data_IF_091015570584
#
_entry.id   IF_091015570584
#
_cell.length_a   1.000
_cell.length_b   1.000
_cell.length_c   1.000
_cell.angle_alpha   90.00
_cell.angle_beta   90.00
_cell.angle_gamma   90.00
#
_symmetry.space_group_name_H-M   'P 1'
#
loop_
_entity.id
_entity.type
_entity.pdbx_description
1 polymer ?
#
# COMPACT_ATOMS: atom_id res chain seq x y z
N UNK A 1 -59.30 32.72 135.51
CA UNK A 1 -58.36 31.14 135.61
C UNK A 1 -56.76 31.24 136.09
N UNK A 2 -56.21 32.17 135.71
CA UNK A 2 -54.93 32.08 135.83
C UNK A 2 -54.04 32.49 137.23
N UNK A 3 -54.85 32.80 138.27
CA UNK A 3 -55.24 33.14 139.53
C UNK A 3 -54.93 32.18 140.18
N UNK A 4 -55.74 30.78 139.95
CA UNK A 4 -56.39 29.55 140.73
C UNK A 4 -55.37 28.46 140.57
N UNK A 5 -54.56 28.98 138.94
CA UNK A 5 -53.65 27.96 138.51
C UNK A 5 -52.16 28.58 139.27
N UNK A 6 -51.89 29.51 139.76
CA UNK A 6 -50.60 29.65 140.42
C UNK A 6 -50.67 29.28 141.81
N UNK A 7 -51.91 29.24 142.62
CA UNK A 7 -51.99 29.28 143.67
C UNK A 7 -51.35 27.35 143.63
N UNK A 8 -52.58 26.39 143.01
CA UNK A 8 -52.05 25.53 143.04
C UNK A 8 -50.62 24.85 142.59
N UNK A 9 -50.15 25.35 141.77
CA UNK A 9 -48.82 25.25 141.35
C UNK A 9 -47.84 25.77 142.29
N UNK A 10 -48.06 26.52 142.79
CA UNK A 10 -46.98 26.90 144.16
C UNK A 10 -47.12 25.87 145.51
N UNK A 11 -47.99 25.12 146.07
CA UNK A 11 -48.83 24.59 146.84
C UNK A 11 -48.00 22.76 146.50
N UNK A 12 -48.40 22.64 145.32
CA UNK A 12 -47.59 21.00 144.29
C UNK A 12 -46.16 21.16 144.59
N UNK A 13 -45.71 22.65 144.35
CA UNK A 13 -43.55 22.61 144.08
C UNK A 13 -43.72 22.94 145.79
N UNK A 14 -44.42 23.65 146.71
CA UNK A 14 -43.95 23.32 148.14
C UNK A 14 -44.11 21.70 148.67
N UNK A 15 -45.12 21.16 148.04
CA UNK A 15 -45.11 19.36 149.09
C UNK A 15 -44.19 18.55 147.89
N UNK A 16 -43.56 19.17 146.64
CA UNK A 16 -42.24 18.47 146.07
C UNK A 16 -41.03 18.62 147.13
N UNK A 17 -40.77 19.96 147.55
CA UNK A 17 -40.08 20.70 148.66
C UNK A 17 -40.11 19.88 150.28
N UNK A 18 -41.02 19.69 150.32
CA UNK A 18 -41.75 18.70 151.52
C UNK A 18 -41.35 17.27 151.56
N UNK A 19 -41.16 16.89 150.02
CA UNK A 19 -40.86 15.76 149.70
C UNK A 19 -39.39 15.24 149.57
N UNK A 20 -38.27 16.28 149.86
CA UNK A 20 -37.46 16.38 149.15
C UNK A 20 -37.23 16.52 148.04
N UNK A 21 -37.50 16.53 146.95
CA UNK A 21 -37.71 16.32 145.64
C UNK A 21 -38.01 17.99 145.23
N UNK A 22 -36.70 18.20 143.96
CA UNK A 22 -37.09 20.12 143.32
C UNK A 22 -38.04 19.47 142.77
N UNK A 23 -39.04 20.78 142.75
CA UNK A 23 -40.10 20.44 141.69
C UNK A 23 -39.65 21.13 139.82
N UNK A 24 -39.77 19.83 139.39
CA UNK A 24 -39.75 20.37 137.68
C UNK A 24 -41.19 20.47 136.83
N UNK A 25 -41.09 21.00 135.87
CA UNK A 25 -42.12 21.89 134.96
C UNK A 25 -43.15 20.15 134.30
N UNK A 26 -42.04 19.45 133.62
CA UNK A 26 -42.68 18.07 133.31
C UNK A 26 -43.82 17.41 134.51
N UNK A 27 -43.51 17.46 136.07
CA UNK A 27 -44.00 16.84 137.09
C UNK A 27 -45.31 17.34 137.24
N UNK A 28 -45.42 18.85 137.42
CA UNK A 28 -46.70 19.85 137.90
C UNK A 28 -47.30 20.01 136.64
N UNK A 29 -47.04 19.80 135.21
CA UNK A 29 -47.76 19.18 133.96
C UNK A 29 -48.91 18.12 134.58
N UNK A 30 -48.12 17.10 134.97
CA UNK A 30 -49.02 15.67 135.15
C UNK A 30 -50.26 15.76 136.38
N UNK A 31 -50.54 17.06 136.95
CA UNK A 31 -51.05 17.57 138.11
C UNK A 31 -52.16 18.48 137.40
N UNK A 32 -51.70 19.26 136.58
CA UNK A 32 -53.05 20.42 135.83
C UNK A 32 -52.43 20.02 134.65
N UNK A 33 -53.42 19.41 133.76
CA UNK A 33 -53.56 19.06 132.32
C UNK A 33 -53.82 19.73 131.61
N UNK A 34 -54.25 20.96 132.29
CA UNK A 34 -55.07 22.14 131.03
C UNK A 34 -54.28 23.40 131.08
N UNK A 35 -52.94 23.30 131.52
CA UNK A 35 -51.85 24.49 131.53
C UNK A 35 -51.04 24.09 130.41
N UNK A 36 -50.53 24.74 129.30
CA UNK A 36 -49.35 24.88 128.67
C UNK A 36 -47.40 24.93 129.47
N UNK A 37 -46.92 23.84 129.11
CA UNK A 37 -45.43 23.94 129.52
C UNK A 37 -44.74 25.26 130.15
N UNK A 38 -44.46 26.18 129.41
CA UNK A 38 -44.49 27.73 129.13
C UNK A 38 -44.70 28.36 130.44
N UNK A 39 -45.99 28.19 130.48
CA UNK A 39 -46.95 28.82 131.46
C UNK A 39 -46.62 28.38 133.12
N UNK A 40 -46.39 27.02 132.73
CA UNK A 40 -45.70 26.49 134.02
C UNK A 40 -44.32 26.70 134.35
N UNK A 41 -43.86 26.70 133.54
CA UNK A 41 -41.75 26.83 133.76
C UNK A 41 -42.27 28.64 134.17
N UNK A 42 -42.81 29.30 133.42
CA UNK A 42 -42.99 30.88 133.74
C UNK A 42 -43.25 30.81 135.23
N UNK A 43 -44.34 30.16 135.71
CA UNK A 43 -44.89 30.40 137.02
C UNK A 43 -43.84 29.49 138.33
N UNK A 44 -43.26 28.76 137.68
CA UNK A 44 -42.34 27.70 138.36
C UNK A 44 -40.63 28.32 138.72
N UNK A 45 -40.30 29.48 138.06
CA UNK A 45 -39.87 30.30 137.93
C UNK A 45 -39.70 31.51 139.11
N UNK A 46 -40.81 31.75 139.12
CA UNK A 46 -41.39 32.93 139.76
C UNK A 46 -41.34 32.52 141.20
N UNK A 47 -41.72 31.21 141.43
CA UNK A 47 -41.60 30.73 142.51
C UNK A 47 -40.52 30.31 142.74
N UNK A 48 -39.34 29.96 142.16
CA UNK A 48 -37.97 30.17 142.82
C UNK A 48 -37.58 31.07 143.00
N UNK A 49 -37.67 32.47 142.26
CA UNK A 49 -37.36 33.65 142.64
C UNK A 49 -38.20 34.08 144.01
N UNK A 50 -39.04 34.03 144.28
CA UNK A 50 -39.69 34.15 145.80
C UNK A 50 -39.16 33.32 147.09
N UNK A 51 -38.49 32.05 146.44
CA UNK A 51 -37.95 31.23 147.56
C UNK A 51 -37.20 31.40 148.48
N UNK A 52 -36.02 32.38 148.33
CA UNK A 52 -34.74 33.22 148.62
C UNK A 52 -35.68 33.85 150.14
N UNK A 53 -36.73 34.49 149.53
CA UNK A 53 -37.45 35.54 150.97
C UNK A 53 -38.16 34.43 151.13
N UNK A 54 -38.86 33.33 151.83
CA UNK A 54 -39.25 32.21 152.39
C UNK A 54 -38.51 31.61 153.54
N UNK A 55 -36.82 31.29 152.74
CA UNK A 55 -35.86 30.97 153.62
C UNK A 55 -34.84 31.83 153.91
N UNK A 56 -34.98 32.49 154.79
CA UNK A 56 -34.22 33.84 155.42
C UNK A 56 -33.77 32.13 156.53
N UNK A 57 -32.78 31.41 156.90
CA UNK A 57 -32.20 31.37 157.54
C UNK A 57 -32.01 32.29 158.94
N UNK A 58 -32.91 32.04 159.80
CA UNK A 58 -32.92 33.31 161.03
C UNK A 58 -31.87 33.07 161.83
N UNK A 59 -31.10 33.86 162.05
CA UNK A 59 -29.74 33.78 162.70
C UNK A 59 -30.04 33.76 163.96
N UNK A 60 -30.72 33.68 164.52
CA UNK A 60 -30.91 33.79 166.26
C UNK A 60 -31.51 32.54 166.69
N UNK A 61 -31.20 32.14 167.92
CA UNK A 61 -30.32 31.71 169.34
C UNK A 61 -29.57 30.25 169.29
N UNK A 62 -28.46 30.89 170.02
CA UNK A 62 -28.19 29.51 170.87
C UNK A 62 -27.22 30.52 172.23
N UNK A 63 -27.55 31.63 172.62
CA UNK A 63 -27.23 32.33 173.97
C UNK A 63 -26.99 30.64 175.08
N UNK A 64 -25.75 30.36 175.12
CA UNK A 64 -25.49 29.85 176.40
C UNK A 64 -24.52 30.90 177.63
N UNK A 65 -25.93 30.78 178.69
CA UNK A 65 -25.52 31.75 179.76
C UNK A 65 -24.60 30.88 180.60
N UNK A 66 -23.53 31.23 180.68
CA UNK A 66 -22.23 30.86 181.56
C UNK A 66 -21.16 30.53 180.71
N UNK A 67 -20.57 31.36 179.98
CA UNK A 67 -18.92 31.76 179.90
C UNK A 67 -18.60 32.97 179.89
N UNK A 68 -17.72 33.16 180.86
CA UNK A 68 -17.30 34.43 180.85
C UNK A 68 -15.96 34.98 179.51
N UNK A 69 -16.35 36.41 179.61
CA UNK A 69 -16.20 37.13 178.37
C UNK A 69 -14.15 36.71 177.35
N UNK A 70 -13.78 36.21 178.85
CA UNK A 70 -11.92 35.95 178.04
C UNK A 70 -12.51 34.80 176.78
N UNK A 71 -12.92 33.68 177.39
CA UNK A 71 -13.54 32.41 176.54
C UNK A 71 -14.07 32.70 174.68
N UNK A 72 -14.93 33.71 174.98
CA UNK A 72 -15.98 34.03 173.62
C UNK A 72 -14.41 34.80 172.84
N UNK A 73 -14.26 35.83 173.30
CA UNK A 73 -12.91 36.38 172.44
C UNK A 73 -12.18 35.27 171.77
N UNK A 74 -11.52 34.51 172.63
CA UNK A 74 -10.63 33.55 171.84
C UNK A 74 -11.65 32.68 171.04
N UNK A 75 -12.57 32.30 171.05
CA UNK A 75 -13.31 31.28 170.49
C UNK A 75 -13.51 32.22 168.88
N UNK A 76 -14.03 33.33 169.07
CA UNK A 76 -14.33 34.41 168.11
C UNK A 76 -12.96 34.41 167.18
N UNK A 77 -11.42 34.58 168.03
CA UNK A 77 -10.23 34.72 167.16
C UNK A 77 -9.75 32.86 166.89
N UNK A 78 -10.03 32.00 167.34
CA UNK A 78 -9.77 30.50 166.70
C UNK A 78 -11.02 30.30 165.41
N UNK A 79 -12.17 31.29 165.80
CA UNK A 79 -13.11 30.59 164.34
C UNK A 79 -12.49 31.85 163.42
N UNK A 80 -12.12 32.87 163.36
CA UNK A 80 -11.55 33.65 162.74
C UNK A 80 -10.03 33.52 161.97
N UNK A 81 -9.40 32.60 162.16
CA UNK A 81 -8.19 32.02 161.99
C UNK A 81 -8.32 30.79 161.17
N UNK A 82 -9.38 29.95 161.61
CA UNK A 82 -9.88 28.88 160.64
C UNK A 82 -10.48 29.11 159.63
N UNK A 83 -11.45 30.67 159.44
CA UNK A 83 -12.04 31.06 158.21
C UNK A 83 -10.58 31.55 157.41
N UNK A 84 -10.01 32.56 157.90
CA UNK A 84 -8.48 33.06 157.10
C UNK A 84 -7.58 31.30 156.65
N UNK A 85 -7.49 30.75 157.87
CA UNK A 85 -6.85 28.90 156.71
C UNK A 85 -7.62 28.67 155.65
N UNK A 86 -8.85 28.62 155.87
CA UNK A 86 -9.49 27.96 154.74
C UNK A 86 -9.78 28.49 153.89
N UNK A 87 -9.97 30.15 153.65
CA UNK A 87 -9.76 31.05 152.55
C UNK A 87 -8.18 31.34 152.28
N UNK A 88 -7.40 31.05 152.55
CA UNK A 88 -5.75 30.71 152.25
C UNK A 88 -5.63 29.09 151.43
N UNK A 89 -6.54 28.36 152.02
CA UNK A 89 -6.61 27.31 151.11
C UNK A 89 -7.47 27.10 149.72
N UNK A 90 -8.51 27.56 150.58
CA UNK A 90 -9.36 27.97 148.88
C UNK A 90 -8.79 28.32 147.68
N UNK A 91 -8.06 29.51 147.95
CA UNK A 91 -7.27 30.54 147.16
C UNK A 91 -6.23 29.60 146.73
N UNK A 92 -5.74 28.89 147.52
CA UNK A 92 -4.60 27.78 146.73
C UNK A 92 -4.84 26.97 146.21
N UNK A 93 -5.94 26.34 146.12
CA UNK A 93 -6.40 25.49 145.12
C UNK A 93 -7.19 26.53 143.98
N UNK A 94 -7.71 27.48 144.39
CA UNK A 94 -7.91 28.12 142.98
C UNK A 94 -7.00 27.99 142.33
N UNK A 95 -5.78 28.57 142.47
CA UNK A 95 -4.66 29.00 141.87
C UNK A 95 -3.90 27.75 141.47
N UNK A 96 -4.22 26.87 142.17
CA UNK A 96 -3.21 25.40 141.51
C UNK A 96 -4.00 25.56 140.18
N UNK A 97 -3.21 25.57 139.20
CA UNK A 97 -2.97 25.00 138.10
C UNK A 97 -3.62 23.89 137.88
N UNK A 98 -4.83 23.51 136.98
CA UNK A 98 -5.65 21.97 136.75
C UNK A 98 -4.61 21.66 135.62
N UNK A 99 -3.51 21.06 135.88
CA UNK A 99 -2.35 20.42 135.58
C UNK A 99 -3.11 19.22 134.25
N UNK A 100 -4.39 18.42 135.25
CA UNK A 100 -4.91 17.59 134.27
C UNK A 100 -5.97 17.92 132.90
N UNK A 101 -6.73 19.72 133.41
CA UNK A 101 -7.52 19.95 131.93
C UNK A 101 -6.32 20.46 131.44
N UNK A 102 -4.94 20.85 131.95
CA UNK A 102 -3.85 21.25 130.86
C UNK A 102 -3.30 20.19 129.83
N UNK A 103 -2.73 19.12 130.41
CA UNK A 103 -2.55 17.87 129.93
C UNK A 103 -3.55 17.51 128.86
N UNK A 104 -4.67 17.39 128.60
CA UNK A 104 -5.94 16.97 128.34
C UNK A 104 -6.08 17.71 126.96
N UNK A 105 -6.22 19.15 127.09
CA UNK A 105 -6.16 19.84 126.16
C UNK A 105 -4.82 19.98 125.31
N UNK A 106 -3.55 19.47 125.87
CA UNK A 106 -2.64 19.08 125.25
C UNK A 106 -2.92 17.93 124.13
N UNK A 107 -3.28 17.21 124.63
CA UNK A 107 -3.63 16.25 124.06
C UNK A 107 -4.84 15.74 122.92
N UNK A 108 -5.95 16.82 123.31
CA UNK A 108 -6.50 17.02 122.25
C UNK A 108 -6.31 17.77 120.78
N UNK A 109 -5.41 18.82 121.68
CA UNK A 109 -4.40 19.64 120.06
C UNK A 109 -3.52 19.34 119.52
N UNK A 110 -2.94 18.01 120.34
CA UNK A 110 -2.09 17.17 119.46
C UNK A 110 -2.67 16.10 118.90
N UNK A 111 -3.83 15.39 119.04
CA UNK A 111 -5.13 14.53 118.24
C UNK A 111 -5.67 15.16 117.06
N UNK A 112 -5.59 16.54 117.24
CA UNK A 112 -6.19 17.71 116.44
C UNK A 112 -5.23 18.15 115.08
N UNK A 113 -3.79 18.32 115.48
CA UNK A 113 -2.82 18.46 114.60
C UNK A 113 -2.58 17.47 114.15
N UNK A 114 -2.59 16.43 114.33
CA UNK A 114 -2.61 14.55 113.97
C UNK A 114 -3.41 14.39 112.44
N UNK A 115 -4.58 14.71 113.23
CA UNK A 115 -5.79 14.64 112.72
C UNK A 115 -5.75 15.51 111.28
N UNK A 116 -5.23 16.91 111.93
CA UNK A 116 -4.88 17.67 110.50
C UNK A 116 -3.86 17.14 109.41
N UNK A 117 -3.19 16.62 110.15
CA UNK A 117 -1.84 16.20 109.16
C UNK A 117 -2.28 15.02 108.14
N UNK A 118 -3.17 13.70 108.46
CA UNK A 118 -4.08 13.21 108.25
C UNK A 118 -4.63 13.44 107.02
N UNK A 119 -5.38 14.46 107.51
CA UNK A 119 -6.31 15.42 106.24
C UNK A 119 -5.89 15.56 105.19
N UNK A 120 -4.65 16.56 105.58
CA UNK A 120 -3.57 17.43 104.25
C UNK A 120 -2.94 16.03 103.77
N UNK A 121 -2.29 15.00 103.96
CA UNK A 121 -1.64 13.97 103.10
C UNK A 121 -2.82 12.96 102.40
N UNK A 122 -4.04 12.99 102.80
CA UNK A 122 -5.43 12.30 101.95
C UNK A 122 -5.37 13.07 100.81
N UNK A 123 -5.78 14.74 101.54
CA UNK A 123 -5.75 15.55 100.39
C UNK A 123 -5.18 15.68 99.53
N UNK A 124 -3.30 15.65 99.87
CA UNK A 124 -2.68 15.82 98.53
C UNK A 124 -2.34 14.38 97.90
N UNK A 125 -2.88 13.06 98.14
CA UNK A 125 -2.64 12.31 97.70
C UNK A 125 -4.37 12.21 96.78
N UNK A 126 -4.94 12.56 97.03
CA UNK A 126 -6.49 12.87 95.96
C UNK A 126 -6.27 13.69 95.21
N UNK A 127 -5.33 15.36 95.40
CA UNK A 127 -4.93 15.50 94.15
C UNK A 127 -3.84 15.05 93.47
N UNK A 128 -3.06 14.44 93.67
CA UNK A 128 -1.85 13.57 92.99
C UNK A 128 -2.96 12.37 92.11
N UNK A 129 -3.88 12.18 93.20
CA UNK A 129 -4.51 10.66 92.40
C UNK A 129 -5.92 11.35 90.91
N UNK A 130 -5.92 12.74 90.96
CA UNK A 130 -6.94 13.75 90.24
C UNK A 130 -5.88 13.86 89.01
N UNK A 131 -5.02 14.22 89.19
CA UNK A 131 -4.00 14.55 87.97
C UNK A 131 -3.75 13.36 87.49
N UNK A 132 -3.45 12.24 87.64
CA UNK A 132 -3.14 10.97 87.14
C UNK A 132 -4.48 10.36 86.09
N UNK A 133 -5.64 10.48 86.74
CA UNK A 133 -6.46 10.08 86.23
C UNK A 133 -7.22 11.04 84.98
N UNK A 134 -6.59 13.05 85.28
CA UNK A 134 -7.05 13.66 84.01
C UNK A 134 -5.40 13.45 83.06
N UNK A 135 -4.79 12.99 82.99
CA UNK A 135 -3.36 12.81 82.52
C UNK A 135 -3.54 11.31 81.57
N UNK A 136 -4.51 10.51 82.14
CA UNK A 136 -4.53 9.14 81.66
C UNK A 136 -5.70 9.39 80.53
N UNK A 137 -7.21 10.19 81.18
CA UNK A 137 -7.67 10.61 80.20
C UNK A 137 -7.56 11.13 78.60
N UNK A 138 -6.70 12.13 79.19
CA UNK A 138 -5.84 13.01 77.88
C UNK A 138 -5.08 11.59 77.31
N UNK A 139 -4.32 10.71 77.61
CA UNK A 139 -4.06 9.64 76.67
C UNK A 139 -5.07 9.13 76.14
N UNK A 140 -5.85 8.49 76.78
CA UNK A 140 -7.09 7.80 75.99
C UNK A 140 -7.89 8.54 74.42
N UNK A 141 -7.93 10.18 74.91
CA UNK A 141 -8.47 10.84 73.99
C UNK A 141 -7.89 10.78 72.80
N UNK A 142 -6.17 11.03 73.21
CA UNK A 142 -5.24 11.01 71.99
C UNK A 142 -5.26 9.63 71.59
N UNK A 143 -5.08 8.54 72.00
CA UNK A 143 -5.20 7.39 71.13
C UNK A 143 -6.52 7.16 70.77
N UNK A 144 -7.40 7.73 71.15
CA UNK A 144 -8.77 7.29 70.30
C UNK A 144 -8.58 8.40 69.11
N UNK A 145 -8.47 9.28 68.96
CA UNK A 145 -7.92 9.89 67.66
C UNK A 145 -6.80 9.79 66.91
N UNK A 146 -5.88 9.32 67.02
CA UNK A 146 -5.35 8.02 66.30
C UNK A 146 -5.61 7.35 65.94
N UNK A 147 -6.68 6.40 66.15
CA UNK A 147 -7.33 5.01 66.24
C UNK A 147 -8.34 5.56 65.28
N UNK A 148 -9.18 6.57 64.98
CA UNK A 148 -9.83 7.39 64.04
C UNK A 148 -9.06 7.80 62.80
N UNK A 149 -7.49 8.55 62.90
CA UNK A 149 -7.01 8.71 61.40
C UNK A 149 -6.64 7.26 60.79
N UNK A 150 -6.10 6.56 61.67
CA UNK A 150 -5.93 5.18 61.75
C UNK A 150 -6.93 4.80 60.62
N UNK A 151 -7.99 4.54 61.44
CA UNK A 151 -9.54 4.09 60.51
C UNK A 151 -9.37 4.21 58.99
N UNK A 152 -9.56 5.73 58.96
CA UNK A 152 -9.71 6.88 58.22
C UNK A 152 -8.84 6.32 57.14
N UNK A 153 -7.74 6.09 57.38
CA UNK A 153 -6.21 6.18 56.60
C UNK A 153 -5.97 3.97 55.90
N UNK A 154 -6.81 3.33 56.61
CA UNK A 154 -6.95 2.22 56.22
C UNK A 154 -8.19 2.40 55.48
N UNK A 155 -9.40 2.97 55.33
CA UNK A 155 -10.38 2.77 54.60
C UNK A 155 -10.02 3.63 53.14
N UNK A 156 -9.31 4.65 53.54
CA UNK A 156 -8.79 5.49 51.92
C UNK A 156 -7.96 4.23 50.91
N UNK A 157 -6.44 3.77 51.96
CA UNK A 157 -6.02 2.81 51.29
C UNK A 157 -6.57 1.59 50.41
N UNK A 158 -7.67 1.14 51.21
CA UNK A 158 -8.63 0.35 50.63
C UNK A 158 -9.09 0.40 49.40
N UNK A 159 -9.63 1.82 49.09
CA UNK A 159 -9.96 2.22 47.92
C UNK A 159 -9.05 2.73 47.11
N UNK A 160 -7.87 3.28 47.60
CA UNK A 160 -6.64 3.61 46.50
C UNK A 160 -6.59 2.09 45.99
N UNK A 161 -6.23 1.18 46.56
CA UNK A 161 -6.13 -0.40 46.19
C UNK A 161 -6.87 -0.88 45.56
N UNK A 162 -8.23 -0.57 45.81
CA UNK A 162 -9.60 -1.33 44.97
C UNK A 162 -9.30 -0.76 43.74
N UNK A 163 -9.29 0.61 43.05
CA UNK A 163 -8.79 1.27 41.85
C UNK A 163 -7.78 0.71 41.38
N UNK A 164 -6.80 0.56 42.13
CA UNK A 164 -5.68 0.31 41.40
C UNK A 164 -5.35 -1.21 41.05
N UNK A 165 -6.40 -2.38 41.55
CA UNK A 165 -6.43 -3.87 40.94
C UNK A 165 -7.66 -3.83 40.14
N UNK A 166 -8.73 -2.17 39.75
CA UNK A 166 -9.39 -1.98 38.66
C UNK A 166 -8.69 -1.79 37.58
N UNK A 167 -7.62 -0.89 37.52
CA UNK A 167 -7.02 -0.07 36.33
C UNK A 167 -6.01 -1.44 35.78
N UNK A 168 -5.64 -1.93 36.81
CA UNK A 168 -4.80 -3.59 36.29
C UNK A 168 -5.26 -4.05 35.74
N UNK A 169 -6.43 -4.74 35.69
CA UNK A 169 -7.48 -5.52 35.61
C UNK A 169 -7.47 -5.07 33.92
N UNK A 170 -7.89 -3.76 33.87
CA UNK A 170 -8.23 -2.77 32.54
C UNK A 170 -7.14 -3.12 31.97
N UNK A 171 -5.89 -2.87 31.99
CA UNK A 171 -4.50 -2.49 31.46
C UNK A 171 -4.22 -4.27 30.81
N UNK A 172 -4.60 -5.33 31.56
CA UNK A 172 -4.33 -6.39 31.57
C UNK A 172 -5.64 -7.05 30.17
N UNK A 173 -6.50 -6.71 30.54
CA UNK A 173 -7.59 -6.87 29.21
C UNK A 173 -7.21 -6.13 28.23
N UNK A 174 -6.62 -5.03 27.71
CA UNK A 174 -6.29 -4.03 26.82
C UNK A 174 -4.84 -4.73 26.31
N UNK A 175 -3.63 -5.16 27.05
CA UNK A 175 -3.01 -6.10 26.61
C UNK A 175 -3.32 -7.62 25.78
N UNK A 176 -4.17 -7.91 26.43
CA UNK A 176 -4.67 -9.50 25.94
C UNK A 176 -5.12 -9.11 24.61
N UNK A 177 -5.92 -7.87 24.32
CA UNK A 177 -6.56 -7.62 22.89
C UNK A 177 -5.72 -7.34 22.04
N UNK A 178 -4.35 -6.27 22.68
CA UNK A 178 -3.38 -6.02 21.94
C UNK A 178 -2.61 -7.24 21.30
N UNK A 179 -2.33 -7.50 22.09
CA UNK A 179 -1.67 -9.33 21.51
C UNK A 179 -2.45 -10.04 20.91
N UNK A 180 -4.05 -10.61 20.36
CA UNK A 180 -4.22 -10.68 19.52
C UNK A 180 -4.51 -10.19 18.25
N UNK A 181 -4.94 -8.76 18.33
CA UNK A 181 -4.71 -7.79 17.36
C UNK A 181 -3.19 -8.41 16.35
N UNK A 182 -2.56 -7.93 17.12
CA UNK A 182 -1.10 -8.33 16.66
C UNK A 182 -0.76 -9.60 15.74
N UNK A 183 -1.27 -10.74 16.59
CA UNK A 183 -1.27 -12.22 16.06
C UNK A 183 -2.11 -11.99 14.73
N UNK A 184 -2.99 -11.57 14.89
CA UNK A 184 -4.03 -11.46 13.48
C UNK A 184 -3.44 -10.74 12.45
N UNK A 185 -2.87 -9.18 12.55
CA UNK A 185 -1.96 -8.68 11.78
C UNK A 185 -1.20 -9.30 11.56
N UNK A 186 -0.14 -9.98 12.04
CA UNK A 186 0.96 -10.63 11.55
C UNK A 186 0.54 -11.78 10.89
N UNK A 187 -0.90 -12.81 11.15
CA UNK A 187 -1.09 -13.66 10.16
C UNK A 187 -1.43 -13.04 8.52
N UNK A 188 -2.21 -12.20 8.88
CA UNK A 188 -2.49 -11.85 7.44
C UNK A 188 -1.42 -11.10 6.76
N UNK A 189 -0.57 -10.62 7.34
CA UNK A 189 0.62 -9.60 6.32
C UNK A 189 1.73 -11.02 5.94
N UNK A 190 1.52 -12.21 6.89
CA UNK A 190 2.46 -13.36 6.55
C UNK A 190 1.38 -14.47 5.09
N UNK A 191 0.21 -14.01 5.65
CA UNK A 191 -0.42 -14.63 3.90
C UNK A 191 -0.43 -13.55 2.99
N UNK A 192 -0.31 -12.43 3.06
CA UNK A 192 -0.36 -11.59 1.78
C UNK A 192 1.17 -11.26 1.60
N UNK A 193 2.01 -11.97 1.91
CA UNK A 193 3.84 -11.91 1.82
C UNK A 193 3.65 -13.44 1.02
N UNK A 194 2.75 -14.97 1.01
CA UNK A 194 2.78 -16.07 0.65
C UNK A 194 1.83 -15.75 -0.52
N UNK A 195 1.04 -14.83 -0.95
CA UNK A 195 0.00 -14.34 -1.69
C UNK A 195 0.84 -14.08 -3.27
N UNK A 196 1.54 -12.98 -2.42
CA UNK A 196 2.34 -11.76 -3.38
C UNK A 196 3.81 -12.92 -4.28
N UNK A 197 4.31 -13.76 -3.21
CA UNK A 197 5.21 -14.45 -4.02
C UNK A 197 4.77 -15.58 -4.68
N UNK A 198 3.60 -16.23 -4.58
CA UNK A 198 2.95 -16.77 -5.36
C UNK A 198 2.29 -16.54 -6.53
N UNK A 199 1.69 -14.85 -7.04
CA UNK A 199 1.36 -14.34 -7.84
C UNK A 199 3.13 -13.68 -8.87
N UNK A 200 3.75 -13.65 -8.05
CA UNK A 200 5.16 -12.67 -8.58
C UNK A 200 5.61 -14.56 -9.30
N UNK A 201 6.27 -15.69 -8.75
CA UNK A 201 6.19 -17.16 -9.71
C UNK A 201 5.29 -16.94 -10.70
N UNK A 202 3.57 -17.09 -10.58
CA UNK A 202 3.09 -17.53 -11.91
C UNK A 202 3.28 -16.24 -12.86
N UNK A 203 3.49 -14.95 -12.37
CA UNK A 203 3.88 -13.97 -13.54
C UNK A 203 5.25 -13.96 -14.07
N UNK A 204 6.34 -14.83 -13.55
CA UNK A 204 7.63 -14.89 -14.08
C UNK A 204 7.54 -16.32 -14.57
N UNK A 205 6.45 -17.56 -14.45
CA UNK A 205 6.25 -18.53 -15.14
C UNK A 205 5.39 -18.16 -16.22
N UNK A 206 4.54 -16.97 -16.49
CA UNK A 206 4.02 -16.61 -17.86
C UNK A 206 5.30 -15.73 -18.75
N UNK A 207 6.09 -15.25 -18.38
CA UNK A 207 6.81 -14.73 -19.20
C UNK A 207 7.97 -15.37 -19.21
N UNK A 208 8.35 -16.30 -18.79
CA UNK A 208 9.37 -17.63 -19.28
C UNK A 208 8.41 -17.91 -21.03
N UNK A 209 7.68 -18.49 -20.31
CA UNK A 209 6.64 -19.15 -21.62
C UNK A 209 6.63 -18.29 -22.86
N UNK A 210 6.54 -17.35 -22.41
CA UNK A 210 6.09 -16.27 -23.43
C UNK A 210 7.81 -15.81 -24.07
N UNK A 211 8.77 -15.52 -23.42
CA UNK A 211 10.29 -15.60 -23.89
C UNK A 211 10.40 -17.37 -24.62
N UNK A 212 10.19 -17.95 -24.49
CA UNK A 212 10.59 -19.35 -25.02
C UNK A 212 9.75 -19.59 -26.06
N UNK A 213 8.02 -19.12 -26.28
CA UNK A 213 7.71 -18.64 -27.29
C UNK A 213 8.38 -17.88 -28.54
N UNK A 214 8.58 -16.46 -27.96
CA UNK A 214 9.32 -15.84 -29.04
C UNK A 214 10.95 -16.28 -29.86
N UNK A 215 11.73 -16.76 -28.73
CA UNK A 215 13.10 -17.60 -29.15
C UNK A 215 12.61 -18.63 -30.35
N UNK A 216 11.37 -19.52 -29.86
CA UNK A 216 11.11 -20.33 -30.97
C UNK A 216 10.75 -19.49 -32.49
N UNK A 217 10.00 -19.05 -32.37
CA UNK A 217 9.70 -17.80 -33.26
C UNK A 217 10.51 -16.99 -34.30
N UNK A 218 11.63 -16.51 -33.36
CA UNK A 218 12.87 -16.24 -33.73
C UNK A 218 13.78 -17.08 -34.55
N UNK A 219 13.88 -18.22 -34.21
CA UNK A 219 14.85 -19.09 -34.54
C UNK A 219 14.18 -19.62 -35.88
N UNK A 220 12.48 -20.09 -35.69
CA UNK A 220 11.66 -20.46 -37.19
C UNK A 220 12.29 -19.29 -38.74
N UNK A 221 12.28 -17.80 -37.80
CA UNK A 221 12.26 -17.57 -38.91
C UNK A 221 13.68 -17.26 -39.51
N UNK A 222 14.40 -17.42 -38.43
CA UNK A 222 15.73 -17.00 -38.98
C UNK A 222 16.06 -18.34 -39.84
N UNK A 223 15.33 -19.69 -39.76
CA UNK A 223 15.76 -20.87 -40.82
C UNK A 223 15.00 -20.58 -42.46
N UNK A 224 13.37 -20.10 -42.02
CA UNK A 224 13.36 -19.44 -42.69
C UNK A 224 13.96 -18.31 -43.90
N UNK A 225 14.69 -17.19 -43.48
CA UNK A 225 14.90 -16.68 -43.83
C UNK A 225 16.14 -16.96 -44.14
N UNK A 226 17.33 -18.01 -43.96
CA UNK A 226 18.34 -18.96 -44.29
C UNK A 226 18.31 -19.48 -46.01
N UNK A 227 16.74 -20.22 -46.10
CA UNK A 227 16.41 -20.91 -46.72
C UNK A 227 15.80 -20.45 -47.57
N UNK A 228 15.14 -18.73 -47.79
CA UNK A 228 14.92 -17.92 -49.09
C UNK A 228 15.78 -17.56 -49.31
N UNK A 229 17.24 -16.70 -48.54
CA UNK A 229 18.30 -16.33 -49.14
C UNK A 229 18.77 -17.70 -49.81
N UNK A 230 19.07 -18.76 -49.69
CA UNK A 230 19.53 -19.95 -50.19
C UNK A 230 18.57 -20.21 -51.41
N UNK A 231 17.79 -19.54 -51.94
CA UNK A 231 16.82 -20.54 -52.66
C UNK A 231 16.70 -19.02 -54.06
N UNK A 232 17.02 -17.78 -53.82
CA UNK A 232 17.13 -16.43 -53.92
C UNK A 232 18.75 -16.12 -54.81
N UNK A 233 19.55 -17.34 -53.92
CA UNK A 233 21.15 -16.98 -54.55
C UNK A 233 21.15 -18.35 -55.43
N UNK A 234 20.11 -19.24 -55.24
CA UNK A 234 20.60 -20.60 -56.21
C UNK A 234 19.47 -19.58 -57.41
N UNK A 235 18.70 -19.50 -57.28
CA UNK A 235 18.18 -18.57 -58.88
C UNK A 235 19.09 -17.30 -59.40
N UNK A 236 19.79 -16.15 -58.62
CA UNK A 236 20.48 -15.53 -59.34
C UNK A 236 21.73 -16.41 -59.58
N UNK A 237 22.21 -17.26 -59.60
CA UNK A 237 23.13 -18.06 -60.29
C UNK A 237 22.49 -18.97 -61.80
N UNK A 238 21.24 -19.17 -61.45
CA UNK A 238 20.78 -19.69 -62.46
C UNK A 238 20.28 -18.73 -63.88
N UNK A 239 19.98 -17.18 -63.14
CA UNK A 239 19.76 -16.36 -63.65
C UNK A 239 20.96 -16.04 -65.03
N UNK A 240 22.43 -15.94 -63.92
CA UNK A 240 23.20 -15.49 -64.40
C UNK A 240 23.71 -16.44 -65.20
N UNK A 241 23.94 -17.86 -65.80
CA UNK A 241 24.06 -18.90 -66.35
C UNK A 241 23.19 -19.09 -67.58
N UNK A 242 22.08 -18.09 -67.47
CA UNK A 242 21.03 -18.22 -68.76
C UNK A 242 21.15 -16.91 -69.40
N UNK A 243 21.73 -15.92 -68.59
CA UNK A 243 22.55 -14.42 -69.27
C UNK A 243 23.59 -14.62 -70.14
N UNK A 244 24.77 -15.71 -69.26
CA UNK A 244 26.07 -16.05 -69.85
C UNK A 244 25.76 -16.90 -71.29
N UNK A 245 25.04 -17.48 -71.49
CA UNK A 245 24.44 -18.61 -72.52
C UNK A 245 23.75 -17.43 -73.63
N UNK A 246 23.00 -16.56 -73.07
CA UNK A 246 22.71 -15.60 -74.37
C UNK A 246 23.41 -14.81 -74.80
N UNK A 247 24.39 -14.20 -73.59
CA UNK A 247 25.70 -13.24 -74.51
C UNK A 247 26.62 -13.51 -75.42
N UNK A 248 26.90 -14.79 -75.07
CA UNK A 248 27.58 -16.07 -75.91
C UNK A 248 26.64 -16.28 -77.67
N UNK A 249 25.56 -16.64 -77.22
CA UNK A 249 24.46 -17.00 -78.61
C UNK A 249 24.79 -15.30 -79.12
N UNK A 250 24.59 -13.80 -78.97
CA UNK A 250 24.36 -12.77 -79.23
C UNK A 250 25.95 -12.56 -79.82
N UNK A 251 27.04 -12.69 -79.22
CA UNK A 251 28.40 -12.66 -80.14
C UNK A 251 28.49 -13.68 -81.31
N UNK A 252 27.94 -14.81 -80.93
CA UNK A 252 27.96 -15.39 -82.40
C UNK A 252 27.32 -15.02 -83.31
N UNK A 253 25.90 -14.80 -83.24
CA UNK A 253 24.94 -14.19 -83.98
C UNK A 253 25.94 -12.80 -85.16
N UNK A 254 26.09 -11.95 -84.25
CA UNK A 254 26.94 -10.28 -84.01
C UNK A 254 28.28 -11.33 -85.18
N UNK A 255 29.08 -11.94 -84.64
CA UNK A 255 30.22 -12.64 -85.84
C UNK A 255 29.11 -13.03 -86.85
N UNK A 256 28.28 -14.09 -87.06
CA UNK A 256 27.84 -14.62 -88.64
C UNK A 256 27.27 -13.35 -89.03
N UNK A 257 26.37 -12.45 -88.80
CA UNK A 257 26.04 -11.24 -89.26
C UNK A 257 26.96 -10.36 -90.27
N UNK A 258 28.01 -10.34 -89.29
CA UNK A 258 29.45 -9.50 -90.13
C UNK A 258 29.72 -10.39 -91.07
N UNK A 259 29.94 -11.86 -90.87
CA UNK A 259 30.66 -12.52 -92.03
C UNK A 259 29.53 -12.53 -93.37
N UNK A 260 28.24 -12.59 -92.98
CA UNK A 260 27.11 -12.53 -94.23
C UNK A 260 27.63 -10.86 -94.68
N UNK A 261 27.47 -9.93 -94.12
CA UNK A 261 27.42 -8.70 -94.33
C UNK A 261 28.44 -8.40 -95.74
N UNK A 262 29.74 -9.02 -94.94
CA UNK A 262 31.17 -8.99 -96.05
C UNK A 262 31.00 -10.14 -97.15
N UNK A 263 30.22 -11.31 -96.89
CA UNK A 263 30.04 -12.10 -98.27
C UNK A 263 29.20 -11.60 -99.21
N UNK A 264 27.76 -10.56 -98.66
CA UNK A 264 26.96 -9.67 -99.53
C UNK A 264 27.92 -8.41 -100.18
N UNK A 265 29.03 -7.94 -99.23
CA UNK A 265 29.72 -6.85 -99.80
C UNK A 265 30.35 -7.42 -101.18
N UNK A 266 31.22 -8.97 -100.58
CA UNK A 266 31.85 -9.58 -102.21
C UNK A 266 30.74 -9.75 -102.76
N UNK A 267 29.67 -10.53 -102.92
CA UNK A 267 28.59 -10.78 -104.03
C UNK A 267 28.18 -8.98 -104.96
N UNK A 268 27.90 -8.21 -104.12
CA UNK A 268 27.94 -6.92 -104.76
C UNK A 268 28.96 -6.46 -105.59
N UNK A 269 30.36 -6.81 -104.87
CA UNK A 269 31.46 -6.05 -105.92
C UNK A 269 31.76 -6.94 -107.27
N UNK A 270 31.08 -8.27 -107.21
CA UNK A 270 30.97 -9.55 -108.66
C UNK A 270 30.46 -9.27 -109.31
N UNK A 271 28.86 -8.85 -109.31
CA UNK A 271 27.79 -8.22 -109.56
C UNK A 271 28.17 -7.19 -110.31
N UNK A 272 28.81 -5.98 -109.81
CA UNK A 272 29.50 -4.88 -110.26
C UNK A 272 30.43 -5.35 -111.47
N UNK A 273 31.22 -6.26 -110.97
CA UNK A 273 32.24 -6.57 -112.07
C UNK A 273 31.65 -6.86 -113.42
N UNK A 274 30.64 -8.05 -112.91
CA UNK A 274 30.31 -9.36 -113.97
C UNK A 274 29.50 -7.97 -115.26
N UNK A 275 28.62 -7.27 -114.17
CA UNK A 275 27.81 -6.18 -115.10
C UNK A 275 28.74 -5.55 -116.31
N UNK A 276 29.81 -4.86 -115.88
CA UNK A 276 31.16 -4.30 -116.11
C UNK A 276 31.45 -4.86 -117.43
N UNK A 277 31.96 -6.27 -117.09
CA UNK A 277 32.06 -7.50 -118.27
C UNK A 277 30.71 -7.75 -119.39
N UNK A 278 29.85 -7.84 -118.75
CA UNK A 278 28.64 -7.98 -119.68
C UNK A 278 28.87 -6.78 -120.70
N UNK A 279 28.30 -5.62 -119.95
CA UNK A 279 28.09 -4.63 -121.15
C UNK A 279 29.67 -4.22 -122.04
N UNK A 280 30.92 -4.53 -121.14
CA UNK A 280 31.84 -4.77 -122.60
C UNK A 280 31.93 -5.96 -124.00
N UNK A 281 31.46 -7.18 -123.10
CA UNK A 281 31.20 -8.13 -123.81
C UNK A 281 29.99 -7.74 -125.23
N UNK A 282 28.90 -7.15 -124.34
CA UNK A 282 27.70 -6.78 -125.26
C UNK A 282 27.83 -5.69 -126.25
N UNK A 283 29.09 -4.40 -125.91
CA UNK A 283 29.31 -4.16 -126.67
C UNK A 283 30.82 -4.26 -127.91
N UNK A 284 31.30 -5.38 -127.42
CA UNK A 284 31.93 -5.92 -128.94
C UNK A 284 31.22 -6.96 -129.42
N UNK A 285 30.44 -7.47 -129.04
CA UNK A 285 29.11 -8.30 -130.19
C UNK A 285 28.95 -7.39 -130.80
N UNK A 286 28.28 -6.06 -130.11
CA UNK A 286 27.62 -4.89 -131.24
C UNK A 286 28.52 -4.55 -132.51
N UNK A 287 29.98 -4.11 -131.82
CA UNK A 287 31.11 -4.24 -133.20
C UNK A 287 31.49 -4.90 -133.59
N UNK A 288 31.13 -6.72 -133.28
CA UNK A 288 31.48 -7.93 -134.58
C UNK A 288 30.14 -7.62 -135.28
N UNK A 289 29.04 -7.66 -135.00
CA UNK A 289 27.54 -7.89 -135.31
C UNK A 289 27.21 -6.21 -136.54
N UNK A 290 27.76 -5.38 -136.16
CA UNK A 290 28.07 -4.41 -137.38
C UNK A 290 29.51 -4.91 -138.28
N UNK A 291 30.26 -5.37 -138.00
CA UNK A 291 31.50 -5.87 -138.85
C UNK A 291 30.49 -7.16 -139.71
N UNK A 292 29.94 -7.69 -139.15
CA UNK A 292 29.06 -9.19 -140.23
C UNK A 292 28.16 -8.47 -141.34
N UNK A 293 27.61 -7.69 -140.65
CA UNK A 293 26.28 -6.64 -141.26
C UNK A 293 27.27 -5.80 -142.53
N UNK A 294 28.20 -5.59 -142.46
CA UNK A 294 28.82 -4.94 -143.33
C UNK A 294 29.40 -5.76 -144.32
N UNK A 295 29.98 -6.83 -143.85
CA UNK A 295 30.16 -8.22 -144.91
C UNK A 295 29.23 -9.06 -145.56
N UNK A 296 28.38 -9.03 -145.01
CA UNK A 296 26.53 -8.90 -145.32
C UNK A 296 26.29 -8.80 -146.11
N UNK A 297 26.69 -6.96 -146.42
CA UNK A 297 26.07 -5.74 -147.07
C UNK A 297 26.79 -5.95 -148.87
N UNK A 298 28.07 -6.75 -148.45
CA UNK A 298 29.49 -6.63 -149.31
C UNK A 298 28.99 -7.83 -150.19
N UNK A 299 28.89 -9.01 -149.34
CA UNK A 299 28.05 -9.66 -150.36
C UNK A 299 27.03 -10.19 -151.23
N UNK A 300 26.29 -9.45 -150.59
CA UNK A 300 24.45 -8.97 -151.45
C UNK A 300 25.05 -8.34 -152.81
N UNK A 301 26.24 -7.41 -152.56
CA UNK A 301 26.76 -6.08 -153.50
C UNK A 301 26.84 -7.28 -154.57
N UNK A 302 28.00 -8.28 -154.13
CA UNK A 302 28.58 -9.03 -155.25
C UNK A 302 27.81 -10.43 -155.45
N UNK A 303 26.47 -10.64 -154.87
CA UNK A 303 25.79 -11.32 -155.46
C UNK A 303 24.73 -10.66 -156.40
N UNK A 304 24.23 -9.37 -156.76
CA UNK A 304 24.11 -8.75 -157.42
C UNK A 304 24.60 -7.95 -158.23
N UNK A 305 26.24 -8.36 -157.96
CA UNK A 305 26.56 -8.08 -159.45
C UNK A 305 27.35 -9.25 -159.86
N UNK A 306 26.89 -10.27 -159.71
CA UNK A 306 27.30 -11.80 -160.14
C UNK A 306 25.35 -12.08 -161.01
N UNK A 307 24.67 -11.50 -160.51
CA UNK A 307 23.07 -11.78 -161.18
C UNK A 307 23.04 -10.81 -162.29
N UNK A 308 23.98 -10.00 -162.39
CA UNK A 308 23.70 -8.79 -163.52
C UNK A 308 24.64 -9.40 -164.37
N UNK A 309 26.18 -9.85 -164.04
CA UNK A 309 26.48 -10.64 -165.30
C UNK A 309 26.35 -11.40 -165.88
N UNK A 310 25.13 -12.69 -165.15
CA UNK A 310 24.44 -13.73 -165.15
C UNK A 310 23.59 -13.52 -166.60
N UNK A 311 22.67 -12.15 -165.93
CA UNK A 311 21.85 -11.88 -166.76
C UNK A 311 22.17 -11.11 -168.31
N UNK A 312 23.37 -10.80 -168.20
CA UNK A 312 24.06 -10.40 -169.32
C UNK A 312 24.51 -11.92 -170.47
N UNK A 313 24.91 -12.57 -169.61
CA UNK A 313 25.72 -13.99 -170.10
C UNK A 313 24.36 -14.77 -170.97
N UNK A 314 23.39 -15.09 -170.10
CA UNK A 314 21.79 -15.23 -170.81
C UNK A 314 21.22 -14.47 -171.81
N UNK A 315 21.35 -13.17 -171.78
CA UNK A 315 21.34 -12.17 -173.11
C UNK A 315 22.39 -12.76 -174.78
N UNK A 316 23.62 -12.82 -174.15
CA UNK A 316 24.26 -13.04 -175.06
C UNK A 316 24.22 -14.22 -175.80
N UNK A 317 23.67 -15.65 -174.97
CA UNK A 317 23.32 -16.55 -175.50
C UNK A 317 22.38 -17.07 -176.06
N UNK A 318 21.04 -15.93 -175.86
CA UNK A 318 20.10 -16.17 -176.84
C UNK A 318 19.71 -14.87 -177.87
N UNK A 319 20.86 -14.59 -177.89
CA UNK A 319 21.33 -14.06 -179.30
C UNK A 319 22.22 -14.74 -179.93
N UNK A 320 22.80 -15.28 -179.43
CA UNK A 320 23.90 -16.32 -180.10
C UNK A 320 23.33 -17.18 -181.02
N UNK A 321 22.04 -17.83 -179.86
CA UNK A 321 21.12 -19.68 -180.21
C UNK A 321 20.01 -18.38 -181.43
N UNK A 322 19.47 -17.24 -181.69
CA UNK A 322 18.66 -16.64 -182.61
C UNK A 322 19.76 -16.85 -183.79
N UNK A 323 21.13 -16.33 -183.99
CA UNK A 323 22.10 -16.44 -185.10
C UNK A 323 22.35 -17.70 -185.32
N UNK A 324 22.29 -18.85 -184.12
CA UNK A 324 21.85 -20.22 -185.01
C UNK A 324 21.09 -20.81 -185.62
N UNK A 325 19.80 -20.28 -185.01
CA UNK A 325 18.41 -20.91 -185.79
C UNK A 325 18.37 -20.15 -187.43
N UNK A 326 18.82 -19.14 -187.52
CA UNK A 326 18.48 -17.95 -188.65
C UNK A 326 19.80 -19.03 -189.41
N UNK A 327 21.04 -18.94 -189.78
CA UNK A 327 21.89 -19.91 -189.85
C UNK A 327 21.28 -21.40 -190.52
N UNK A 328 20.59 -22.17 -189.83
CA UNK A 328 19.86 -23.39 -190.02
C UNK A 328 18.80 -23.37 -191.22
N UNK A 329 17.90 -22.18 -191.07
CA UNK A 329 17.11 -22.13 -192.19
C UNK A 329 17.21 -21.80 -193.28
N UNK A 330 18.62 -21.03 -193.43
CA UNK A 330 19.12 -20.85 -194.77
C UNK A 330 19.39 -21.88 -195.56
N UNK A 331 19.99 -22.50 -194.46
CA UNK A 331 21.02 -24.15 -195.15
C UNK A 331 19.91 -24.89 -195.36
N UNK A 332 18.51 -25.63 -195.01
CA UNK A 332 17.49 -25.99 -195.16
C UNK A 332 16.87 -25.82 -196.72
N UNK A 333 16.84 -24.05 -197.06
CA UNK A 333 16.44 -23.50 -198.12
C UNK A 333 17.01 -24.13 -199.36
N UNK A 334 18.53 -24.04 -199.26
CA UNK A 334 19.31 -24.52 -200.12
C UNK A 334 19.28 -25.92 -200.58
N UNK A 335 19.40 -26.74 -199.55
CA UNK A 335 18.85 -28.86 -199.55
C UNK A 335 17.64 -28.84 -201.12
N UNK A 336 16.94 -27.57 -200.48
CA UNK A 336 15.32 -27.69 -201.01
C UNK A 336 15.48 -27.91 -202.86
N UNK A 337 16.34 -27.08 -202.85
CA UNK A 337 16.72 -26.20 -204.41
C UNK A 337 17.41 -27.18 -204.97
N UNK A 338 18.69 -27.54 -204.22
CA UNK A 338 19.29 -29.57 -204.64
C UNK A 338 18.41 -30.29 -205.01
N UNK A 339 17.55 -30.50 -204.45
CA UNK A 339 16.43 -31.91 -204.25
C UNK A 339 15.88 -31.42 -205.60
N UNK A 340 15.39 -30.30 -206.23
CA UNK A 340 14.67 -30.04 -207.25
C UNK A 340 15.48 -30.20 -208.65
N UNK A 341 16.92 -29.76 -208.36
CA UNK A 341 17.74 -29.64 -209.73
C UNK A 341 18.16 -31.39 -209.82
N UNK A 342 18.53 -32.09 -208.98
CA UNK A 342 18.45 -33.53 -209.40
C UNK A 342 17.68 -34.51 -210.02
N UNK A 343 16.17 -34.00 -209.35
CA UNK A 343 15.06 -34.51 -210.18
C UNK A 343 14.70 -34.55 -211.69
N UNK A 344 15.44 -32.99 -211.70
CA UNK A 344 15.21 -32.77 -213.47
C UNK A 344 16.45 -33.38 -214.32
N UNK A 345 17.73 -33.90 -213.33
CA UNK A 345 18.98 -34.49 -213.99
C UNK A 345 18.81 -36.23 -214.40
N UNK A 346 17.82 -36.44 -213.46
CA UNK A 346 17.47 -38.00 -213.47
C UNK A 346 16.46 -38.31 -214.81
N UNK A 347 15.54 -37.43 -215.36
CA UNK A 347 14.50 -37.42 -216.07
C UNK A 347 14.81 -37.19 -217.35
N UNK A 348 16.47 -36.52 -217.92
CA UNK A 348 16.93 -36.30 -219.00
C UNK A 348 17.79 -37.54 -219.28
N UNK A 349 18.30 -38.53 -218.16
CA UNK A 349 19.41 -39.45 -218.42
C UNK A 349 18.38 -40.86 -218.78
N UNK A 350 17.37 -41.04 -218.27
CA UNK A 350 15.97 -41.81 -218.80
C UNK A 350 15.41 -41.35 -220.57
N UNK A 351 15.55 -40.27 -221.01
CA UNK A 351 15.36 -39.80 -222.36
C UNK A 351 17.09 -40.50 -222.98
N UNK A 352 17.83 -40.28 -222.78
CA UNK A 352 18.97 -40.46 -223.51
C UNK A 352 19.30 -41.90 -223.45
N UNK A 353 19.08 -42.59 -222.25
CA UNK A 353 18.75 -44.47 -222.42
C UNK A 353 17.88 -44.90 -223.81
N UNK A 354 17.05 -44.28 -223.51
CA UNK A 354 15.66 -44.92 -224.62
C UNK A 354 16.24 -44.49 -226.11
N UNK A 355 17.14 -43.63 -226.64
CA UNK A 355 17.43 -43.43 -227.47
C UNK A 355 19.07 -43.72 -228.00
N UNK A 356 19.35 -44.40 -226.87
CA UNK A 356 20.94 -45.15 -226.80
C UNK A 356 20.23 -46.59 -227.86
N UNK A 357 18.84 -47.27 -226.90
CA UNK A 357 18.56 -48.48 -227.31
C UNK A 357 18.12 -48.79 -228.83
N UNK A 358 17.75 -47.41 -228.99
CA UNK A 358 17.15 -47.39 -230.09
C UNK A 358 18.25 -47.59 -231.49
N UNK A 359 19.33 -47.14 -230.96
CA UNK A 359 20.23 -46.80 -232.12
C UNK A 359 21.64 -48.34 -231.80
N UNK A 360 21.32 -49.53 -230.74
CA UNK A 360 21.70 -50.53 -230.50
C UNK A 360 21.22 -51.38 -231.35
N UNK A 361 20.12 -51.53 -231.46
CA UNK A 361 18.78 -52.64 -232.56
C UNK A 361 19.01 -52.42 -233.94
N UNK A 362 19.56 -50.98 -234.69
CA UNK A 362 19.66 -50.57 -236.09
C UNK A 362 21.34 -50.75 -235.96
N UNK A 363 21.91 -51.28 -234.99
CA UNK A 363 23.19 -52.24 -235.45
C UNK A 363 23.38 -53.35 -235.21
N UNK A 364 22.50 -54.46 -235.28
CA UNK A 364 22.56 -55.99 -235.51
C UNK A 364 21.48 -56.06 -236.64
N UNK A 365 21.85 -56.56 -237.48
CA UNK A 365 21.77 -56.87 -238.52
C UNK A 365 21.24 -56.55 -239.86
N UNK A 366 22.04 -55.68 -240.76
CA UNK A 366 23.46 -56.36 -241.24
C UNK A 366 24.17 -56.69 -240.46
#
# INVERSE_FOLDING_TARGET
MDNQLKVAIFTAADQCLLTGEAPHASRLLSLSPEASMESIAAILAEWWQQLPSRLHLRDETASSPDMPEAMRQVFTRVWQQAVQEASVELNAQVKRPDLEADVMQRERDDALKRSQGEIGELEQRYREQALKLDEAHEQYEALGAELQVLRHNLANETTQRKKEEQLRANAEQELAQLRRSYEENKRVFDQRVRDEQRHNLEALAKVDVDTRHYRNALEKLRDESGRREAEMTRELHELQGVLARRDVKIETLTTQVKSQDEALRGLKSRDAQQQREQTQISAQLLTETNKSKRYEEQLRQLEESLQKLNQKQVSNNSESARRESQLRSQLKQCEEELLKSQARAQGFEKRAGALEEEMRRLKQRV
#
